data_IF_692591953911
#
_entry.id   IF_692591953911
#
_cell.length_a   1.000
_cell.length_b   1.000
_cell.length_c   1.000
_cell.angle_alpha   90.00
_cell.angle_beta   90.00
_cell.angle_gamma   90.00
#
_symmetry.space_group_name_H-M   'P 1'
#
loop_
_entity.id
_entity.type
_entity.pdbx_description
1 polymer ?
#
# COMPACT_ATOMS: atom_id res chain seq x y z
N UNK A 1 33.45 6.15 -58.92
CA UNK A 1 33.55 6.68 -57.64
C UNK A 1 32.34 7.09 -57.08
N UNK A 2 31.08 6.89 -58.14
CA UNK A 2 30.16 7.16 -57.62
C UNK A 2 28.90 5.97 -56.59
N UNK A 3 29.62 4.87 -56.86
CA UNK A 3 29.46 3.37 -55.76
C UNK A 3 29.97 3.17 -54.98
N UNK A 4 31.07 3.68 -54.44
CA UNK A 4 31.50 3.88 -52.66
C UNK A 4 30.76 5.00 -51.89
N UNK A 5 30.18 6.44 -52.88
CA UNK A 5 29.55 7.34 -52.26
C UNK A 5 28.11 6.64 -51.94
N UNK A 6 27.47 5.34 -52.78
CA UNK A 6 25.99 5.04 -52.43
C UNK A 6 25.86 3.73 -51.43
N UNK A 7 27.03 3.29 -51.11
CA UNK A 7 27.21 2.79 -50.46
C UNK A 7 27.46 3.38 -48.80
N UNK A 8 28.12 4.26 -48.62
CA UNK A 8 28.98 4.78 -47.59
C UNK A 8 27.58 5.95 -47.00
N UNK A 9 26.70 6.41 -48.03
CA UNK A 9 25.55 7.08 -47.97
C UNK A 9 24.24 6.22 -47.09
N UNK A 10 24.06 5.01 -47.59
CA UNK A 10 23.14 3.67 -46.90
C UNK A 10 23.49 3.55 -45.94
N UNK A 11 24.84 3.04 -45.39
CA UNK A 11 25.00 2.67 -44.19
C UNK A 11 24.85 3.78 -43.09
N UNK A 12 25.58 4.90 -43.38
CA UNK A 12 25.03 5.93 -42.72
C UNK A 12 23.52 6.29 -42.29
N UNK A 13 22.77 6.75 -43.58
CA UNK A 13 21.06 6.36 -42.89
C UNK A 13 20.67 5.03 -42.19
N UNK A 14 21.29 3.55 -42.58
CA UNK A 14 21.00 2.73 -41.38
C UNK A 14 21.15 2.73 -40.33
N UNK A 15 22.42 3.29 -39.67
CA UNK A 15 22.88 4.03 -38.41
C UNK A 15 22.16 4.76 -37.96
N UNK A 16 22.36 5.84 -38.40
CA UNK A 16 21.03 6.93 -37.59
C UNK A 16 19.70 6.52 -37.52
N UNK A 17 19.07 5.33 -38.25
CA UNK A 17 17.82 4.51 -38.29
C UNK A 17 18.05 3.88 -36.79
N UNK A 18 18.87 3.32 -36.73
CA UNK A 18 19.21 2.64 -35.69
C UNK A 18 19.57 3.25 -34.60
N UNK A 19 20.08 4.10 -34.42
CA UNK A 19 20.15 4.94 -33.13
C UNK A 19 18.89 5.46 -32.96
N UNK A 20 18.25 6.45 -34.19
CA UNK A 20 16.87 6.62 -33.17
C UNK A 20 16.36 6.14 -32.89
N UNK A 21 16.11 4.76 -33.21
CA UNK A 21 15.34 3.55 -32.80
C UNK A 21 15.44 3.18 -31.36
N UNK A 22 16.94 3.13 -30.94
CA UNK A 22 17.68 2.88 -29.75
C UNK A 22 17.32 4.20 -28.70
N UNK A 23 17.12 5.23 -29.23
CA UNK A 23 16.79 6.49 -28.65
C UNK A 23 15.48 6.76 -28.09
N UNK A 24 14.35 6.12 -29.54
CA UNK A 24 12.91 6.23 -28.77
C UNK A 24 12.73 4.96 -27.74
N UNK A 25 13.25 3.88 -27.70
CA UNK A 25 13.29 2.81 -26.79
C UNK A 25 14.07 3.11 -25.75
N UNK A 26 14.98 3.99 -25.77
CA UNK A 26 15.46 4.42 -24.10
C UNK A 26 14.69 4.83 -23.58
N UNK A 27 13.81 6.08 -24.37
CA UNK A 27 12.96 7.73 -23.78
C UNK A 27 11.32 6.56 -23.33
N UNK A 28 11.07 5.83 -24.28
CA UNK A 28 9.83 4.94 -23.81
C UNK A 28 10.28 4.24 -22.35
N UNK A 29 11.36 3.51 -22.24
CA UNK A 29 11.66 3.09 -20.89
C UNK A 29 11.78 3.73 -20.18
N UNK A 30 12.47 5.23 -19.97
CA UNK A 30 12.40 5.87 -18.69
C UNK A 30 11.47 6.78 -18.84
N UNK A 31 10.50 6.96 -19.14
CA UNK A 31 8.83 7.30 -19.45
C UNK A 31 7.99 6.11 -18.73
N UNK A 32 8.12 5.17 -18.80
CA UNK A 32 7.57 3.81 -18.46
C UNK A 32 8.13 3.26 -17.30
N UNK A 33 9.11 3.45 -16.75
CA UNK A 33 9.98 3.19 -15.21
C UNK A 33 9.40 4.65 -14.16
N UNK A 34 8.89 6.07 -14.90
CA UNK A 34 8.80 6.90 -13.99
C UNK A 34 7.54 6.84 -13.40
N UNK A 35 6.50 6.36 -14.45
CA UNK A 35 5.31 6.04 -14.14
C UNK A 35 5.00 5.07 -12.86
N UNK A 36 5.45 3.91 -13.52
CA UNK A 36 5.93 3.01 -12.60
C UNK A 36 6.43 2.98 -11.55
N UNK A 37 7.18 4.21 -10.93
CA UNK A 37 7.69 4.44 -9.89
C UNK A 37 6.32 5.28 -8.78
N UNK A 38 6.05 6.20 -10.09
CA UNK A 38 4.91 7.06 -9.06
C UNK A 38 3.77 6.20 -8.79
N UNK A 39 3.73 5.43 -9.22
CA UNK A 39 2.31 4.25 -9.05
C UNK A 39 2.60 3.02 -7.44
N UNK A 40 4.21 2.77 -7.57
CA UNK A 40 4.51 2.90 -6.22
C UNK A 40 4.35 3.65 -5.44
N UNK A 41 4.80 4.63 -5.45
CA UNK A 41 5.08 5.72 -3.92
C UNK A 41 3.45 5.90 -4.09
N UNK A 42 2.45 6.18 -5.24
CA UNK A 42 1.05 5.94 -4.67
C UNK A 42 0.38 4.85 -3.76
N UNK A 43 0.91 3.33 -3.72
CA UNK A 43 0.49 2.85 -3.17
C UNK A 43 1.43 3.01 -1.89
N UNK A 44 2.36 2.83 -1.32
CA UNK A 44 2.97 3.44 0.01
C UNK A 44 2.14 4.69 0.23
N UNK A 45 2.03 5.65 -0.47
CA UNK A 45 1.41 6.61 0.20
C UNK A 45 -0.31 6.09 0.87
N UNK A 46 -1.19 5.70 -0.03
CA UNK A 46 -2.23 4.61 0.12
C UNK A 46 -2.12 4.00 1.32
N UNK A 47 -1.22 3.59 1.98
CA UNK A 47 -0.98 2.24 2.87
C UNK A 47 -0.75 3.69 4.30
N UNK A 48 0.22 4.34 3.98
CA UNK A 48 0.24 5.32 4.88
C UNK A 48 -1.31 6.48 5.37
N UNK A 49 -1.81 6.47 4.73
CA UNK A 49 -3.24 7.05 4.93
C UNK A 49 -3.99 5.70 5.79
N UNK A 50 -4.00 4.64 5.61
CA UNK A 50 -4.41 3.58 6.14
C UNK A 50 -4.17 3.49 7.64
N UNK A 51 -2.73 3.39 7.93
CA UNK A 51 -1.88 3.61 8.87
C UNK A 51 -2.06 4.62 9.67
N UNK A 52 -2.37 5.73 9.09
CA UNK A 52 -2.55 6.78 9.99
C UNK A 52 -3.74 7.00 10.42
N UNK A 53 -4.74 6.03 9.96
CA UNK A 53 -6.32 6.19 9.84
C UNK A 53 -6.04 4.88 11.65
N UNK A 54 -5.97 3.91 11.43
CA UNK A 54 -5.68 3.07 12.43
C UNK A 54 -5.39 3.53 13.61
N UNK A 55 -4.33 4.45 13.96
CA UNK A 55 -3.80 5.25 15.17
C UNK A 55 -5.00 6.22 15.84
N UNK A 56 -4.88 6.87 14.10
CA UNK A 56 -5.57 7.82 14.78
C UNK A 56 -7.23 7.84 15.50
N UNK A 57 -7.91 7.22 14.77
CA UNK A 57 -9.08 6.31 15.12
C UNK A 57 -9.14 5.67 16.91
N UNK A 58 -8.11 4.99 17.02
CA UNK A 58 -8.17 4.10 18.22
C UNK A 58 -7.86 4.68 19.65
N UNK A 59 -6.96 6.23 19.11
CA UNK A 59 -5.85 7.29 20.20
C UNK A 59 -7.38 8.42 20.20
N UNK A 60 -8.83 8.66 20.09
CA UNK A 60 -9.31 9.42 19.85
C UNK A 60 -10.11 9.35 21.28
N UNK A 61 -9.91 10.77 21.93
CA UNK A 61 -10.64 10.58 23.57
C UNK A 61 -12.30 10.98 23.03
N UNK A 62 -12.99 9.94 23.76
CA UNK A 62 -14.50 9.56 23.76
C UNK A 62 -15.02 10.76 24.16
N UNK A 63 -15.03 11.34 25.04
CA UNK A 63 -15.70 12.65 25.91
C UNK A 63 -15.55 13.89 24.73
N UNK A 64 -14.41 14.16 23.73
CA UNK A 64 -14.04 15.32 23.15
C UNK A 64 -14.86 14.74 21.77
N UNK A 65 -15.25 13.37 21.66
CA UNK A 65 -15.91 13.04 20.42
C UNK A 65 -17.63 13.43 20.58
N UNK A 66 -17.65 12.56 21.86
CA UNK A 66 -19.17 13.13 22.18
C UNK A 66 -19.70 14.97 22.39
N UNK A 67 -18.76 15.59 22.55
CA UNK A 67 -19.17 16.62 22.74
C UNK A 67 -19.24 17.46 21.36
N UNK A 68 -18.29 17.21 20.65
CA UNK A 68 -18.21 17.54 19.03
C UNK A 68 -19.54 17.09 18.08
N UNK A 69 -19.70 16.08 18.67
CA UNK A 69 -21.17 15.48 18.15
C UNK A 69 -22.65 16.15 18.41
N UNK A 70 -22.56 16.26 19.92
CA UNK A 70 -23.31 17.23 20.12
C UNK A 70 -23.52 18.78 19.60
N UNK A 71 -21.95 19.28 19.28
CA UNK A 71 -22.30 20.53 19.06
C UNK A 71 -22.38 20.47 17.13
N UNK A 72 -22.96 19.71 16.89
CA UNK A 72 -23.38 18.98 15.57
C UNK A 72 -22.27 18.78 14.41
N UNK A 73 -21.46 18.53 14.68
CA UNK A 73 -19.99 18.16 13.63
C UNK A 73 -20.17 17.10 13.06
N UNK A 74 -20.76 17.57 11.43
CA UNK A 74 -20.56 16.16 10.71
C UNK A 74 -19.58 14.87 10.87
N UNK A 75 -18.49 15.84 10.83
CA UNK A 75 -17.02 15.16 10.93
C UNK A 75 -17.04 13.97 12.35
N UNK A 76 -17.44 14.51 13.34
CA UNK A 76 -17.57 13.92 14.86
C UNK A 76 -18.54 12.69 14.64
N UNK A 77 -19.67 13.34 14.17
CA UNK A 77 -20.61 11.95 13.88
C UNK A 77 -20.39 10.56 12.95
N UNK A 78 -19.40 10.87 11.64
CA UNK A 78 -18.83 10.22 11.16
C UNK A 78 -17.93 9.07 11.97
N UNK A 79 -17.27 9.64 12.22
CA UNK A 79 -16.10 9.18 12.83
C UNK A 79 -16.62 8.64 14.59
N UNK A 80 -17.52 8.70 15.59
CA UNK A 80 -18.60 8.45 15.94
C UNK A 80 -19.16 6.89 15.73
N UNK A 81 -19.40 6.78 14.87
CA UNK A 81 -20.03 5.15 14.15
C UNK A 81 -18.39 4.32 13.97
N UNK A 82 -17.97 5.28 13.13
CA UNK A 82 -16.52 3.69 13.40
C UNK A 82 -16.07 3.81 14.08
N UNK A 83 -16.16 4.19 15.87
CA UNK A 83 -15.49 3.83 16.76
C UNK A 83 -16.70 3.05 17.65
N UNK A 84 -17.85 3.01 16.99
CA UNK A 84 -19.00 2.63 17.56
C UNK A 84 -18.51 1.17 17.66
N UNK A 85 -17.99 0.79 16.44
CA UNK A 85 -17.74 -0.95 15.85
C UNK A 85 -16.16 -1.10 15.52
N UNK A 86 -15.42 -1.11 17.00
CA UNK A 86 -13.97 -1.03 17.03
C UNK A 86 -13.76 -2.13 15.82
N UNK A 87 -14.16 -3.37 16.22
CA UNK A 87 -13.70 -4.76 15.50
C UNK A 87 -14.17 -4.54 14.31
N UNK A 88 -15.16 -3.90 13.37
CA UNK A 88 -15.01 -4.08 12.19
C UNK A 88 -14.17 -3.20 11.51
N UNK A 89 -14.24 -1.94 12.32
CA UNK A 89 -13.38 -0.63 11.83
C UNK A 89 -11.61 -1.26 11.48
N UNK A 90 -11.32 -2.18 12.27
CA UNK A 90 -9.98 -2.20 12.41
C UNK A 90 -9.71 -3.77 11.21
N UNK A 91 -10.82 -4.86 11.36
CA UNK A 91 -10.90 -5.86 10.25
C UNK A 91 -10.70 -5.03 8.55
N UNK A 92 -11.90 -4.08 8.45
CA UNK A 92 -11.26 -3.41 7.11
C UNK A 92 -10.34 -2.22 7.06
N UNK A 93 -9.70 -1.81 7.86
CA UNK A 93 -8.15 -1.43 7.97
C UNK A 93 -7.33 -1.92 7.40
N UNK A 94 -7.05 -3.64 8.53
CA UNK A 94 -6.30 -4.23 8.28
C UNK A 94 -6.12 -4.93 6.67
N UNK A 95 -7.56 -5.45 6.74
CA UNK A 95 -7.68 -5.61 5.11
C UNK A 95 -7.52 -4.39 3.52
N UNK A 96 -7.46 -3.44 4.43
CA UNK A 96 -7.05 -2.18 3.26
C UNK A 96 -5.00 -2.06 3.18
N UNK A 97 -4.80 -2.15 4.48
CA UNK A 97 -3.04 -2.51 4.57
C UNK A 97 -2.52 -3.43 4.01
N UNK A 98 -3.35 -5.08 4.09
CA UNK A 98 -3.08 -5.84 3.53
C UNK A 98 -3.24 -5.83 2.03
N UNK A 99 -4.08 -5.53 1.33
CA UNK A 99 -4.06 -5.87 0.22
C UNK A 99 -3.29 -4.25 -0.31
N UNK A 100 -2.91 -3.70 0.24
CA UNK A 100 -2.32 -2.39 -0.54
C UNK A 100 -1.20 -2.49 -0.35
N UNK A 101 -0.48 -3.51 0.41
CA UNK A 101 1.34 -3.83 0.97
C UNK A 101 1.63 -4.95 -0.21
N UNK A 102 0.34 -6.00 -0.40
CA UNK A 102 0.68 -7.12 -1.16
C UNK A 102 0.31 -6.52 -2.95
N UNK A 103 -0.74 -5.76 -3.41
CA UNK A 103 -0.30 -4.82 -4.86
C UNK A 103 0.80 -4.36 -4.74
N UNK A 104 1.21 -3.32 -4.20
CA UNK A 104 3.00 -2.92 -3.78
C UNK A 104 3.72 -3.77 -3.97
N UNK A 105 3.91 -4.96 -3.44
CA UNK A 105 5.14 -5.89 -3.63
C UNK A 105 4.79 -6.86 -5.43
N UNK A 106 3.73 -7.08 -5.54
CA UNK A 106 3.67 -8.05 -6.50
C UNK A 106 3.57 -7.50 -7.64
N UNK A 107 3.16 -6.06 -7.83
CA UNK A 107 3.70 -4.84 -8.72
C UNK A 107 5.37 -4.39 -8.94
N UNK A 108 5.97 -4.28 -7.74
CA UNK A 108 7.33 -4.21 -7.89
C UNK A 108 8.02 -5.46 -8.31
N UNK A 109 7.67 -6.65 -8.11
CA UNK A 109 8.50 -7.73 -8.35
C UNK A 109 8.46 -7.75 -10.06
N UNK A 110 7.05 -7.85 -9.94
CA UNK A 110 6.60 -8.37 -11.92
C UNK A 110 7.36 -6.86 -12.62
N UNK A 111 7.71 -5.84 -12.31
CA UNK A 111 7.74 -4.54 -13.13
C UNK A 111 9.19 -3.88 -12.88
N UNK A 112 9.99 -4.27 -11.98
CA UNK A 112 11.58 -3.94 -11.64
C UNK A 112 12.69 -5.44 -11.24
N UNK A 113 11.73 -6.07 -11.15
CA UNK A 113 13.02 -7.78 -11.79
C UNK A 113 13.93 -7.72 -13.10
N UNK A 114 13.06 -7.42 -13.91
CA UNK A 114 14.07 -7.68 -15.59
C UNK A 114 14.63 -6.65 -15.22
N UNK A 115 14.63 -5.41 -15.50
CA UNK A 115 15.42 -4.40 -15.49
C UNK A 115 16.53 -4.37 -14.64
N UNK A 116 16.43 -4.84 -13.23
CA UNK A 116 17.54 -5.09 -12.57
C UNK A 116 18.53 -6.27 -12.81
N UNK A 117 17.78 -7.26 -12.84
CA UNK A 117 18.48 -8.86 -14.16
C UNK A 117 19.24 -7.55 -15.19
N UNK A 118 18.88 -7.50 -15.93
CA UNK A 118 19.64 -6.62 -17.32
C UNK A 118 21.00 -5.78 -17.09
N UNK A 119 20.69 -4.93 -15.94
CA UNK A 119 21.76 -4.48 -15.26
C UNK A 119 22.53 -4.77 -14.62
N UNK A 120 22.11 -5.71 -14.17
CA UNK A 120 23.18 -6.81 -13.47
C UNK A 120 24.46 -7.96 -14.65
N UNK A 121 23.55 -8.26 -15.43
CA UNK A 121 24.07 -9.12 -16.17
C UNK A 121 25.21 -7.88 -17.25
N UNK A 122 24.78 -6.72 -17.32
CA UNK A 122 25.28 -5.46 -18.05
C UNK A 122 26.74 -5.20 -16.91
N UNK A 123 26.98 -5.64 -15.46
CA UNK A 123 27.94 -5.20 -15.20
C UNK A 123 28.67 -6.50 -15.05
N UNK A 124 28.44 -7.48 -15.60
CA UNK A 124 29.54 -8.76 -15.71
C UNK A 124 29.09 -9.88 -15.31
N UNK A 125 27.91 -9.81 -13.93
CA UNK A 125 27.46 -11.03 -13.55
C UNK A 125 26.93 -12.17 -14.19
N UNK A 126 27.81 -13.52 -13.92
CA UNK A 126 27.57 -14.67 -14.95
C UNK A 126 27.03 -15.87 -14.04
N UNK A 127 25.91 -15.14 -13.56
CA UNK A 127 24.79 -16.55 -12.69
C UNK A 127 23.66 -16.43 -13.62
N UNK A 128 23.43 -17.75 -13.65
CA UNK A 128 21.87 -18.36 -14.40
C UNK A 128 21.36 -17.24 -14.46
N UNK A 129 20.28 -16.89 -15.13
CA UNK A 129 19.07 -15.68 -15.87
C UNK A 129 17.99 -16.45 -15.07
N UNK A 130 17.74 -17.27 -14.41
CA UNK A 130 16.82 -17.41 -13.72
C UNK A 130 16.59 -17.27 -12.44
N UNK A 131 18.10 -17.72 -12.11
CA UNK A 131 18.36 -17.80 -10.56
C UNK A 131 18.30 -16.40 -9.93
N UNK A 132 19.28 -15.58 -10.79
CA UNK A 132 19.36 -14.39 -11.07
C UNK A 132 17.98 -13.23 -10.89
N UNK A 133 17.40 -13.75 -11.35
CA UNK A 133 16.07 -13.31 -11.51
C UNK A 133 15.26 -13.64 -10.02
N UNK A 134 15.35 -14.67 -9.73
CA UNK A 134 14.73 -14.70 -8.18
C UNK A 134 15.30 -14.29 -7.16
N UNK A 135 16.80 -14.25 -7.38
CA UNK A 135 17.65 -13.17 -6.04
C UNK A 135 16.84 -11.41 -6.28
N UNK A 136 16.61 -11.09 -7.62
CA UNK A 136 16.42 -10.03 -7.98
C UNK A 136 15.11 -9.25 -7.51
N UNK A 137 14.12 -10.23 -7.47
CA UNK A 137 12.49 -10.62 -7.18
C UNK A 137 12.58 -10.36 -5.40
N UNK A 138 13.91 -11.19 -4.64
CA UNK A 138 13.96 -10.88 -3.32
C UNK A 138 14.16 -9.70 -3.05
N UNK A 139 15.69 -9.53 -3.72
CA UNK A 139 15.94 -7.97 -3.23
C UNK A 139 15.15 -6.76 -3.70
N UNK A 140 14.67 -6.63 -4.51
CA UNK A 140 13.34 -5.51 -4.71
C UNK A 140 11.85 -5.99 -4.00
N UNK A 141 12.00 -7.00 -3.55
CA UNK A 141 10.71 -7.43 -2.24
C UNK A 141 11.30 -7.02 -1.12
N UNK A 142 12.71 -7.13 -0.58
CA UNK A 142 13.32 -6.78 0.62
C UNK A 142 13.35 -5.14 0.81
N UNK A 143 13.52 -4.62 -0.36
CA UNK A 143 14.15 -3.22 -0.24
C UNK A 143 12.57 -2.34 -0.34
N UNK A 144 11.44 -2.67 -0.66
CA UNK A 144 10.17 -2.16 -0.80
C UNK A 144 9.84 -2.57 0.24
N UNK A 145 9.63 -4.17 0.89
CA UNK A 145 9.15 -4.18 2.10
C UNK A 145 9.63 -3.08 3.53
N UNK A 146 10.98 -2.76 3.04
CA UNK A 146 11.34 -1.66 4.32
C UNK A 146 10.84 -0.51 3.70
N UNK A 147 10.69 0.26 2.47
CA UNK A 147 10.38 1.84 2.68
C UNK A 147 8.66 1.66 2.79
N UNK A 148 8.06 0.42 2.75
CA UNK A 148 6.68 0.24 3.12
C UNK A 148 6.40 0.44 4.39
N UNK A 149 7.20 -0.66 4.95
CA UNK A 149 7.49 -0.43 6.92
C UNK A 149 7.85 1.20 6.91
N UNK A 150 8.83 1.56 6.48
CA UNK A 150 8.84 2.84 7.14
C UNK A 150 8.17 4.23 6.80
N UNK A 151 7.75 4.53 5.33
CA UNK A 151 7.44 5.33 5.17
C UNK A 151 5.55 5.16 5.24
N UNK A 152 5.14 3.94 4.58
CA UNK A 152 3.81 3.50 4.85
C UNK A 152 2.79 3.00 6.08
N UNK A 153 4.21 2.79 7.17
CA UNK A 153 3.26 2.21 7.52
C UNK A 153 3.92 2.87 9.52
N UNK A 154 4.69 2.95 9.53
CA UNK A 154 5.78 3.78 11.20
C UNK A 154 5.49 5.22 11.40
N UNK A 155 6.16 5.22 10.35
CA UNK A 155 5.78 7.00 10.47
C UNK A 155 4.82 7.64 10.21
N UNK A 156 3.95 7.50 9.41
CA UNK A 156 2.38 7.79 9.72
C UNK A 156 1.57 7.56 10.69
N UNK A 157 1.82 5.92 11.56
CA UNK A 157 1.60 6.32 12.42
C UNK A 157 1.81 7.01 14.26
N UNK A 158 3.53 7.06 13.74
CA UNK A 158 4.10 8.56 14.81
C UNK A 158 3.21 9.40 14.84
N UNK A 159 3.28 9.90 13.43
CA UNK A 159 2.57 11.19 12.96
C UNK A 159 0.92 10.84 13.72
N UNK A 160 0.17 10.36 13.28
CA UNK A 160 -0.93 10.10 13.89
C UNK A 160 -1.10 10.06 15.41
N UNK A 161 -0.72 9.59 15.97
CA UNK A 161 -0.41 9.54 17.52
C UNK A 161 0.01 10.76 18.17
N UNK A 162 0.41 12.08 17.51
CA UNK A 162 0.82 13.16 17.60
C UNK A 162 -0.47 13.95 17.81
N UNK A 163 -1.37 14.17 16.50
CA UNK A 163 -2.42 14.79 16.32
C UNK A 163 -3.77 13.89 15.87
N UNK A 164 -4.24 13.09 16.70
CA UNK A 164 -4.86 11.96 16.60
C UNK A 164 -6.47 12.91 15.93
N UNK A 165 -6.63 13.50 16.74
CA UNK A 165 -7.73 14.00 16.82
C UNK A 165 -8.42 14.42 15.02
N UNK A 166 -7.42 15.78 14.70
CA UNK A 166 -7.68 16.03 13.85
C UNK A 166 -7.46 15.36 12.53
N UNK A 167 -6.54 14.06 12.51
CA UNK A 167 -6.29 12.99 11.73
C UNK A 167 -7.42 12.67 11.32
N UNK A 168 -8.10 11.86 12.68
CA UNK A 168 -9.01 11.30 12.69
C UNK A 168 -10.55 11.87 11.80
N UNK A 169 -10.76 13.21 12.17
CA UNK A 169 -11.76 13.81 11.45
C UNK A 169 -11.36 14.16 10.15
N UNK A 170 -10.48 14.05 10.05
CA UNK A 170 -10.55 14.72 8.17
C UNK A 170 -10.01 13.31 7.72
N UNK A 171 -9.45 12.20 8.31
CA UNK A 171 -10.22 10.76 7.40
C UNK A 171 -11.24 10.46 7.72
N UNK A 172 -11.78 10.46 8.51
CA UNK A 172 -13.30 9.59 8.91
C UNK A 172 -14.33 9.77 7.31
N UNK A 173 -14.22 10.60 6.50
CA UNK A 173 -15.17 10.39 5.14
C UNK A 173 -14.55 9.50 4.31
N UNK A 174 -13.18 9.51 4.41
CA UNK A 174 -12.08 8.55 3.34
C UNK A 174 -12.92 7.35 3.94
N UNK A 175 -12.39 6.71 5.00
CA UNK A 175 -12.76 5.87 5.90
C UNK A 175 -14.12 5.06 5.57
N UNK A 176 -14.98 5.95 5.78
CA UNK A 176 -16.18 5.53 5.57
C UNK A 176 -16.92 4.85 4.08
N UNK A 177 -16.18 5.73 3.43
CA UNK A 177 -15.97 5.00 1.63
C UNK A 177 -15.72 3.87 1.77
N UNK A 178 -14.34 3.50 1.87
CA UNK A 178 -13.28 2.44 2.12
C UNK A 178 -14.04 1.21 2.71
N UNK A 179 -14.60 1.80 3.73
CA UNK A 179 -15.57 0.36 4.40
C UNK A 179 -16.69 -0.30 3.83
N UNK A 180 -17.33 0.65 2.97
CA UNK A 180 -18.37 0.28 1.95
C UNK A 180 -18.25 -0.56 1.17
N UNK A 181 -16.52 -0.13 0.42
CA UNK A 181 -16.51 -0.72 -0.72
C UNK A 181 -15.64 -2.03 0.07
N UNK A 182 -15.13 -2.14 0.95
CA UNK A 182 -14.27 -3.52 1.61
C UNK A 182 -15.76 -4.56 2.41
N UNK A 183 -16.77 -3.80 2.46
CA UNK A 183 -18.07 -4.38 3.43
C UNK A 183 -18.09 -5.97 2.97
N UNK A 184 -18.25 -6.40 1.63
CA UNK A 184 -18.50 -8.21 1.23
C UNK A 184 -17.21 -8.76 1.96
N UNK A 185 -15.95 -8.19 1.46
CA UNK A 185 -14.27 -9.22 2.09
C UNK A 185 -14.76 -8.89 3.32
N UNK A 186 -14.78 -8.07 4.41
CA UNK A 186 -14.85 -8.14 5.55
C UNK A 186 -15.72 -8.82 6.15
N UNK A 187 -17.21 -9.10 5.63
CA UNK A 187 -17.86 -10.19 5.78
C UNK A 187 -17.50 -11.78 5.44
N UNK A 188 -17.37 -11.86 4.48
CA UNK A 188 -16.29 -13.20 4.57
C UNK A 188 -15.77 -13.55 5.51
N UNK A 189 -14.57 -12.65 5.44
CA UNK A 189 -13.55 -12.68 6.53
C UNK A 189 -13.90 -13.30 8.12
N UNK A 190 -14.75 -12.07 8.22
CA UNK A 190 -15.39 -12.34 9.33
C UNK A 190 -16.42 -13.66 9.73
N UNK A 191 -16.89 -13.91 8.37
CA UNK A 191 -17.99 -15.30 8.78
C UNK A 191 -17.03 -16.62 8.80
N UNK A 192 -15.58 -16.40 7.87
CA UNK A 192 -14.68 -17.34 7.92
C UNK A 192 -14.17 -17.97 9.16
N UNK A 193 -13.50 -16.25 10.31
CA UNK A 193 -12.99 -15.99 11.64
C UNK A 193 -14.23 -16.68 12.53
N UNK A 194 -15.48 -16.45 12.36
CA UNK A 194 -16.44 -17.13 13.08
C UNK A 194 -16.53 -18.65 13.14
N UNK A 195 -16.73 -18.96 11.93
CA UNK A 195 -16.41 -20.27 11.94
C UNK A 195 -15.33 -20.75 12.36
N UNK A 196 -14.25 -20.62 12.19
CA UNK A 196 -13.27 -21.51 12.95
C UNK A 196 -13.25 -21.19 14.45
N UNK A 197 -13.79 -20.02 15.02
CA UNK A 197 -13.72 -20.09 16.46
C UNK A 197 -14.60 -21.19 17.03
N UNK A 198 -16.12 -20.97 16.17
CA UNK A 198 -16.88 -22.41 16.29
C UNK A 198 -16.66 -23.52 16.51
N UNK A 199 -15.65 -23.92 15.48
CA UNK A 199 -15.20 -25.29 15.61
C UNK A 199 -13.97 -25.51 16.89
N UNK A 200 -13.27 -24.60 17.35
CA UNK A 200 -12.50 -24.69 18.31
C UNK A 200 -13.30 -24.54 19.67
N UNK A 201 -14.76 -24.21 19.80
CA UNK A 201 -15.85 -24.31 20.73
C UNK A 201 -16.05 -22.81 21.25
N UNK A 202 -15.39 -21.55 20.56
CA UNK A 202 -14.99 -20.56 21.25
C UNK A 202 -16.27 -19.80 20.92
N UNK A 203 -17.24 -19.10 21.70
CA UNK A 203 -18.48 -18.53 21.02
C UNK A 203 -18.17 -17.01 20.57
N UNK A 204 -18.39 -16.44 19.32
CA UNK A 204 -17.57 -15.44 18.48
C UNK A 204 -18.18 -14.18 19.26
N UNK A 205 -19.49 -14.22 19.94
CA UNK A 205 -19.97 -12.88 20.66
C UNK A 205 -19.01 -12.56 21.94
N UNK A 206 -19.15 -13.46 22.95
CA UNK A 206 -18.25 -13.54 24.02
C UNK A 206 -16.78 -12.94 23.64
N UNK A 207 -16.07 -13.06 22.67
CA UNK A 207 -14.62 -13.00 22.08
C UNK A 207 -15.07 -11.58 21.79
N UNK A 208 -15.97 -11.04 20.77
CA UNK A 208 -16.36 -9.15 20.35
C UNK A 208 -16.73 -8.49 21.80
N UNK A 209 -17.12 -9.06 22.91
CA UNK A 209 -17.38 -8.33 24.25
C UNK A 209 -15.93 -8.18 25.23
N UNK A 210 -14.83 -8.87 24.86
CA UNK A 210 -14.01 -8.92 25.91
C UNK A 210 -13.11 -7.72 24.62
N UNK A 211 -13.11 -7.72 23.71
CA UNK A 211 -12.66 -6.84 22.56
C UNK A 211 -13.01 -5.37 23.04
N UNK A 212 -14.04 -5.09 23.36
CA UNK A 212 -14.95 -3.72 23.31
C UNK A 212 -14.64 -3.23 24.77
N UNK A 213 -14.74 -4.32 25.51
CA UNK A 213 -14.34 -3.94 27.03
C UNK A 213 -12.62 -4.33 27.18
N UNK A 214 -11.38 -4.50 26.77
CA UNK A 214 -10.06 -3.95 27.17
C UNK A 214 -10.00 -2.57 26.26
N UNK A 215 -10.57 -2.39 25.03
CA UNK A 215 -10.39 -0.78 24.37
C UNK A 215 -11.10 -0.08 26.01
N UNK A 216 -11.59 -0.48 26.56
CA UNK A 216 -12.19 0.63 27.73
C UNK A 216 -11.61 0.99 28.65
N UNK A 217 -10.92 -0.33 28.81
CA UNK A 217 -9.88 -0.10 30.55
C UNK A 217 -8.68 0.04 29.84
N UNK A 218 -8.50 0.62 28.79
CA UNK A 218 -7.20 0.89 28.00
C UNK A 218 -6.59 2.27 28.42
N UNK A 219 -7.90 3.05 28.24
CA UNK A 219 -8.32 4.78 28.10
C UNK A 219 -7.45 5.50 29.58
N UNK A 220 -6.42 5.78 29.25
CA UNK A 220 -6.22 6.71 30.98
C UNK A 220 -7.00 7.51 30.68
N UNK A 221 -7.83 7.66 31.92
CA UNK A 221 -8.15 8.48 32.96
C UNK A 221 -7.59 10.02 32.96
#
# INVERSE_FOLDING_TARGET
MSFALFTSRKKREEALRENSGARERRQNLDTSIGWLLLLQVVLIALNAVFACAEIAVLSVNEVKLSKMVSEGSRKARRLSRLTAQPARFLATIQVAITLAGFLGSAFAAENFSDPLVDWLVGLGVTIPPATLNTLAVILITLILSFFTLVFGELVPKRIAMKQSEKVALNISGLITVISKLFAPIVWLLSASTNGILRLLGIDPNEAEEQVGDCLLYTSPS
#
